data_IF_129107538572
#
_entry.id   IF_129107538572
#
_cell.length_a   1.000
_cell.length_b   1.000
_cell.length_c   1.000
_cell.angle_alpha   90.00
_cell.angle_beta   90.00
_cell.angle_gamma   90.00
#
_symmetry.space_group_name_H-M   'P 1'
#
loop_
_entity.id
_entity.type
_entity.pdbx_description
1 polymer ?
#
# COMPACT_ATOMS: atom_id res chain seq x y z
N UNK A 1 -7.34 -32.16 -1.17
CA UNK A 1 -6.18 -31.31 -0.93
C UNK A 1 -7.28 -30.07 0.37
N UNK A 2 -6.22 -30.45 1.37
CA UNK A 2 -6.76 -29.41 2.80
C UNK A 2 -6.71 -28.02 2.08
N UNK A 3 -7.13 -27.14 1.60
CA UNK A 3 -7.26 -25.80 1.79
C UNK A 3 -6.06 -25.33 2.79
N UNK A 4 -5.05 -24.61 2.55
CA UNK A 4 -3.77 -23.91 3.23
C UNK A 4 -4.82 -22.45 3.77
N UNK A 5 -4.60 -22.62 5.35
CA UNK A 5 -4.94 -21.72 5.98
C UNK A 5 -3.86 -20.12 5.73
N UNK A 6 -3.97 -18.97 5.71
CA UNK A 6 -3.24 -18.07 5.78
C UNK A 6 -3.48 -17.70 7.31
N UNK A 7 -2.25 -17.68 7.92
CA UNK A 7 -2.17 -17.45 9.62
C UNK A 7 -1.37 -15.82 9.18
N UNK A 8 -1.95 -14.82 9.11
CA UNK A 8 -0.96 -13.43 9.21
C UNK A 8 -0.78 -12.51 10.99
N UNK A 9 0.54 -12.69 10.86
CA UNK A 9 1.23 -11.13 11.46
C UNK A 9 0.74 -10.41 10.90
N UNK A 10 0.34 -9.05 12.15
CA UNK A 10 0.29 -8.18 11.58
C UNK A 10 1.45 -7.40 11.81
N UNK A 11 2.08 -6.34 11.79
CA UNK A 11 2.99 -5.13 12.10
C UNK A 11 2.51 -3.78 11.86
N UNK A 12 2.23 -3.81 13.11
CA UNK A 12 1.25 -2.31 12.86
C UNK A 12 -0.09 -2.16 13.18
N UNK A 13 -0.50 -1.64 14.67
CA UNK A 13 -1.70 -1.17 14.96
C UNK A 13 -2.31 -0.15 15.00
N UNK A 14 -2.61 0.70 14.09
CA UNK A 14 -2.70 1.41 13.56
C UNK A 14 -4.48 2.01 12.58
N UNK A 15 -4.74 2.76 12.41
CA UNK A 15 -6.27 2.98 12.06
C UNK A 15 -6.47 1.93 10.85
N UNK A 16 -5.59 2.13 9.86
CA UNK A 16 -5.83 1.26 8.45
C UNK A 16 -6.15 -0.51 9.02
N UNK A 17 -5.18 -0.66 9.93
CA UNK A 17 -5.91 -2.12 10.84
C UNK A 17 -6.52 -2.20 11.61
N UNK A 18 -7.33 -1.49 12.22
CA UNK A 18 -8.53 -1.01 12.67
C UNK A 18 -9.55 -1.23 12.31
N UNK A 19 -9.85 -0.28 11.11
CA UNK A 19 -10.93 0.31 10.44
C UNK A 19 -11.51 0.25 9.38
N UNK A 20 -10.59 -0.59 8.51
CA UNK A 20 -10.36 -0.64 7.08
C UNK A 20 -9.62 -2.14 6.52
N UNK A 21 -8.76 -2.80 6.51
CA UNK A 21 -8.06 -3.59 6.13
C UNK A 21 -8.05 -4.61 7.08
N UNK A 22 -7.67 -4.55 8.08
CA UNK A 22 -7.95 -5.72 9.75
C UNK A 22 -8.87 -6.17 9.42
N UNK A 23 -10.27 -6.18 9.67
CA UNK A 23 -11.75 -6.42 10.10
C UNK A 23 -11.78 -7.78 8.63
N UNK A 24 -11.23 -7.27 7.30
CA UNK A 24 -11.21 -7.80 6.18
C UNK A 24 -10.48 -9.33 6.43
N UNK A 25 -9.40 -9.55 6.88
CA UNK A 25 -8.49 -10.45 6.86
C UNK A 25 -8.84 -11.40 8.23
N UNK A 26 -9.84 -11.27 9.01
CA UNK A 26 -10.89 -12.00 9.43
C UNK A 26 -12.05 -12.86 8.93
N UNK A 27 -12.38 -11.88 8.22
CA UNK A 27 -13.58 -12.19 7.40
C UNK A 27 -13.40 -13.20 5.90
N UNK A 28 -12.76 -12.95 5.06
CA UNK A 28 -11.98 -13.99 4.34
C UNK A 28 -12.49 -15.48 4.74
N UNK A 29 -12.70 -15.81 3.73
CA UNK A 29 -12.18 -17.72 4.05
C UNK A 29 -10.95 -18.00 4.07
N UNK A 30 -10.22 -18.56 4.71
CA UNK A 30 -9.25 -19.54 4.58
C UNK A 30 -8.27 -18.19 4.81
N UNK A 31 -8.62 -17.62 5.82
CA UNK A 31 -7.34 -16.03 6.55
C UNK A 31 -7.73 -16.30 7.79
N UNK A 32 -6.50 -16.19 8.56
CA UNK A 32 -6.99 -15.61 9.98
C UNK A 32 -5.92 -14.66 10.58
N UNK A 33 -5.96 -13.90 11.35
CA UNK A 33 -5.11 -12.76 12.13
C UNK A 33 -4.61 -13.56 13.64
N UNK A 34 -3.63 -14.11 13.32
CA UNK A 34 -2.68 -14.99 14.94
C UNK A 34 -2.33 -14.01 15.34
N UNK A 35 -1.13 -13.20 15.08
CA UNK A 35 -0.07 -12.18 15.76
C UNK A 35 -0.53 -10.89 15.42
N UNK A 36 -0.04 -10.04 16.63
CA UNK A 36 0.13 -8.13 16.10
C UNK A 36 0.64 -7.68 16.70
N UNK A 37 2.00 -6.96 16.10
CA UNK A 37 2.82 -6.08 16.83
C UNK A 37 2.82 -5.00 16.46
N UNK A 38 3.02 -4.04 17.69
CA UNK A 38 3.47 -2.77 17.82
C UNK A 38 4.70 -2.00 18.60
N UNK A 39 5.57 -1.25 18.31
CA UNK A 39 6.75 -1.39 19.15
C UNK A 39 6.38 -0.86 20.45
N UNK A 40 5.20 -0.05 20.44
CA UNK A 40 4.69 0.17 22.07
C UNK A 40 4.21 -0.88 22.18
N UNK A 41 4.37 -2.08 23.12
CA UNK A 41 3.51 -3.34 23.55
C UNK A 41 2.07 -2.81 24.14
N UNK A 42 1.96 -2.22 25.21
CA UNK A 42 0.83 -1.86 25.43
C UNK A 42 -0.23 -1.71 24.33
N UNK A 43 0.33 -0.85 23.54
CA UNK A 43 -0.82 -0.64 22.58
C UNK A 43 -1.02 -1.99 21.54
N UNK A 44 0.26 -2.82 21.65
CA UNK A 44 -0.25 -3.90 20.88
C UNK A 44 -1.23 -4.98 21.66
N UNK A 45 -0.87 -5.20 22.94
CA UNK A 45 -1.70 -5.44 23.64
C UNK A 45 -3.03 -5.27 23.71
N UNK A 46 -3.32 -4.61 23.95
CA UNK A 46 -4.83 -3.74 23.85
C UNK A 46 -5.41 -3.74 22.44
N UNK A 47 -5.01 -3.78 21.54
CA UNK A 47 -5.54 -3.92 19.66
C UNK A 47 -5.67 -5.59 19.94
N UNK A 48 -4.52 -6.74 20.07
CA UNK A 48 -4.74 -8.08 20.31
C UNK A 48 -6.37 -8.28 21.24
N UNK A 49 -6.51 -7.66 22.79
CA UNK A 49 -7.61 -8.17 23.24
C UNK A 49 -8.70 -7.32 22.55
N UNK A 50 -9.10 -6.12 21.92
CA UNK A 50 -9.92 -5.81 21.35
C UNK A 50 -10.64 -6.52 19.80
N UNK A 51 -9.21 -6.81 19.32
CA UNK A 51 -9.80 -7.93 18.09
C UNK A 51 -10.11 -9.41 18.69
N UNK A 52 -9.62 -9.85 20.01
CA UNK A 52 -9.56 -11.41 19.89
C UNK A 52 -8.34 -12.42 19.46
N UNK A 53 -7.29 -11.26 19.09
CA UNK A 53 -5.97 -12.35 18.42
C UNK A 53 -5.42 -12.53 19.93
N UNK A 54 -4.88 -13.62 19.86
CA UNK A 54 -3.93 -14.17 21.30
C UNK A 54 -3.14 -13.73 21.22
N UNK A 55 -1.57 -13.70 20.56
CA UNK A 55 -0.88 -13.31 20.46
C UNK A 55 -0.36 -11.31 20.03
N UNK A 56 0.72 -11.34 20.94
CA UNK A 56 1.02 -10.10 20.66
C UNK A 56 2.57 -9.63 20.71
N UNK A 57 3.10 -9.09 20.15
CA UNK A 57 4.67 -8.58 20.35
C UNK A 57 4.97 -7.05 20.51
N UNK A 58 6.07 -6.90 20.77
CA UNK A 58 6.89 -5.26 20.85
C UNK A 58 8.16 -5.72 19.93
N UNK A 59 8.62 -6.23 19.18
CA UNK A 59 9.60 -6.84 18.67
C UNK A 59 8.97 -7.51 17.16
N UNK A 60 9.67 -7.00 16.18
CA UNK A 60 8.86 -7.59 15.03
C UNK A 60 9.62 -9.06 14.43
N UNK A 61 10.95 -9.02 14.88
CA UNK A 61 11.56 -10.58 14.82
C UNK A 61 10.87 -11.55 15.36
N UNK A 62 10.28 -11.23 16.54
CA UNK A 62 9.41 -12.15 17.71
C UNK A 62 8.55 -12.57 16.89
N UNK A 63 7.94 -11.79 16.02
CA UNK A 63 6.30 -12.07 15.28
C UNK A 63 6.83 -12.81 14.13
N UNK A 64 7.45 -12.31 13.36
CA UNK A 64 8.31 -13.09 12.34
C UNK A 64 8.71 -14.39 12.31
N UNK A 65 8.94 -14.90 13.71
CA UNK A 65 9.64 -16.27 14.06
C UNK A 65 8.52 -17.02 14.69
N UNK A 66 7.37 -16.51 15.14
CA UNK A 66 6.13 -17.05 15.33
C UNK A 66 6.07 -18.32 14.56
N UNK A 67 6.22 -19.81 14.79
CA UNK A 67 5.89 -20.26 13.91
C UNK A 67 4.10 -20.74 13.36
N UNK A 68 3.03 -20.02 14.04
CA UNK A 68 1.69 -19.92 13.95
C UNK A 68 2.00 -19.13 12.83
N UNK A 69 2.58 -18.22 12.25
CA UNK A 69 2.75 -16.90 11.39
C UNK A 69 3.15 -17.59 10.11
N UNK A 70 2.60 -17.67 9.19
CA UNK A 70 2.51 -17.53 7.97
C UNK A 70 2.99 -16.70 6.07
N UNK A 71 2.67 -15.87 7.18
CA UNK A 71 2.08 -14.71 5.90
C UNK A 71 2.52 -13.31 7.09
N UNK A 72 3.18 -12.07 6.58
CA UNK A 72 3.09 -11.06 7.19
C UNK A 72 2.48 -9.95 5.99
N UNK A 73 1.49 -9.14 7.46
CA UNK A 73 1.07 -8.10 6.62
C UNK A 73 1.82 -6.62 7.58
N UNK A 74 1.90 -5.33 6.79
CA UNK A 74 3.23 -4.84 7.26
C UNK A 74 1.96 -3.22 6.79
N UNK A 75 1.43 -3.22 8.08
CA UNK A 75 0.91 -1.47 7.87
C UNK A 75 1.19 -0.75 8.90
N UNK A 76 2.41 -0.45 8.52
CA UNK A 76 3.41 0.60 9.58
C UNK A 76 3.48 2.18 8.35
N UNK A 77 3.88 3.59 8.97
CA UNK A 77 4.52 4.55 7.91
C UNK A 77 5.65 3.58 7.03
N UNK A 78 5.41 4.25 5.74
CA UNK A 78 6.52 3.89 4.70
C UNK A 78 8.12 3.86 5.20
N UNK A 79 8.50 4.48 5.89
CA UNK A 79 9.39 4.24 6.40
C UNK A 79 10.41 3.26 7.07
N UNK A 80 9.38 2.70 7.12
CA UNK A 80 9.56 0.92 8.27
C UNK A 80 9.57 -0.31 6.65
N UNK A 81 8.56 0.27 5.91
CA UNK A 81 7.92 -0.78 5.16
C UNK A 81 9.50 -2.01 4.72
N UNK A 82 9.73 -1.07 4.02
CA UNK A 82 11.19 -1.99 3.00
C UNK A 82 11.94 -2.93 4.44
N UNK A 83 12.26 -2.48 5.59
CA UNK A 83 12.77 -3.08 6.81
C UNK A 83 11.90 -4.34 7.21
N UNK A 84 10.68 -4.26 7.47
CA UNK A 84 9.96 -5.35 7.88
C UNK A 84 9.51 -6.40 6.77
N UNK A 85 9.63 -5.77 5.21
CA UNK A 85 9.10 -6.59 4.26
C UNK A 85 10.39 -7.79 4.05
N UNK A 86 11.55 -7.28 3.96
CA UNK A 86 12.87 -7.62 3.71
C UNK A 86 13.28 -8.55 5.19
N UNK A 87 13.08 -8.36 5.96
CA UNK A 87 13.03 -9.56 7.46
C UNK A 87 12.27 -10.63 7.20
N UNK A 88 10.91 -10.26 6.93
CA UNK A 88 9.88 -11.17 6.43
C UNK A 88 10.21 -12.33 5.76
N UNK A 89 10.59 -11.81 4.21
CA UNK A 89 10.73 -12.62 2.85
C UNK A 89 12.27 -13.33 3.24
N UNK A 90 13.23 -12.90 4.08
CA UNK A 90 14.12 -13.76 4.60
C UNK A 90 13.98 -14.59 5.15
N UNK A 91 12.63 -14.93 6.45
CA UNK A 91 12.45 -15.43 7.45
C UNK A 91 11.39 -16.62 6.37
N UNK A 92 11.24 -16.73 5.20
CA UNK A 92 10.50 -17.28 4.33
C UNK A 92 9.13 -17.19 4.40
N UNK A 93 8.63 -16.12 4.65
CA UNK A 93 7.32 -15.71 5.09
C UNK A 93 7.23 -14.71 4.03
N UNK A 94 5.94 -14.40 3.37
CA UNK A 94 5.34 -13.86 2.33
C UNK A 94 4.75 -13.04 3.05
N UNK A 95 5.21 -11.36 2.56
CA UNK A 95 5.22 -10.09 2.72
C UNK A 95 4.04 -9.39 1.82
N UNK A 96 2.82 -8.73 2.59
CA UNK A 96 1.39 -7.96 2.30
C UNK A 96 2.25 -6.59 2.66
N UNK A 97 2.34 -5.84 2.05
CA UNK A 97 3.07 -4.66 2.53
C UNK A 97 1.86 -3.23 1.86
N UNK A 98 1.60 -2.38 2.75
CA UNK A 98 0.69 -1.30 2.85
C UNK A 98 1.10 -0.23 1.80
N UNK A 99 0.44 0.37 0.96
CA UNK A 99 0.39 1.41 -0.03
C UNK A 99 1.25 2.72 0.43
N UNK A 100 2.31 3.40 0.04
CA UNK A 100 3.54 3.21 -0.97
C UNK A 100 4.25 2.07 -0.64
N UNK A 101 4.70 1.15 -1.74
CA UNK A 101 5.82 0.25 -1.45
C UNK A 101 6.57 0.23 -0.41
N UNK A 102 7.36 1.71 -0.48
CA UNK A 102 8.57 2.05 0.56
C UNK A 102 8.61 3.78 0.31
N UNK A 103 9.66 4.04 0.77
CA UNK A 103 9.83 5.57 0.82
C UNK A 103 10.72 6.14 -0.74
N UNK A 104 11.73 5.32 -0.91
CA UNK A 104 12.41 5.58 -2.15
C UNK A 104 12.57 4.44 -3.10
N UNK A 105 12.66 4.71 -4.35
CA UNK A 105 12.58 3.56 -5.86
C UNK A 105 14.00 2.68 -4.94
N UNK A 106 15.03 2.76 -4.74
CA UNK A 106 16.02 2.17 -4.27
C UNK A 106 15.34 1.01 -3.21
N UNK A 107 14.74 1.77 -2.01
CA UNK A 107 14.30 0.75 -1.16
C UNK A 107 13.23 -0.08 -2.21
N UNK A 108 12.31 0.07 -3.07
CA UNK A 108 11.71 -0.40 -3.33
C UNK A 108 11.97 -1.87 -4.51
N UNK A 109 13.37 -1.12 -5.05
CA UNK A 109 13.64 -2.06 -5.61
C UNK A 109 14.85 -3.17 -5.34
N UNK A 110 14.97 -3.14 -3.96
CA UNK A 110 15.79 -3.86 -2.72
C UNK A 110 15.03 -4.61 -2.34
N UNK A 111 13.46 -3.99 -2.34
CA UNK A 111 12.34 -5.46 -1.55
C UNK A 111 11.97 -6.21 -3.24
N UNK A 112 12.36 -5.88 -4.34
CA UNK A 112 11.78 -6.91 -5.32
C UNK A 112 12.77 -7.55 -5.44
N UNK A 113 14.21 -7.49 -5.29
CA UNK A 113 15.69 -7.96 -4.93
C UNK A 113 15.48 -9.41 -3.95
N UNK A 114 15.54 -8.74 -3.08
CA UNK A 114 15.29 -9.92 -2.05
C UNK A 114 14.15 -10.63 -1.99
N UNK A 115 12.95 -10.53 -2.53
CA UNK A 115 11.85 -11.13 -3.11
C UNK A 115 12.49 -12.25 -4.14
N UNK A 116 13.09 -11.72 -5.14
CA UNK A 116 13.89 -12.89 -6.00
C UNK A 116 14.75 -13.44 -6.06
N UNK A 117 15.79 -12.79 -4.61
CA UNK A 117 16.76 -13.74 -4.28
C UNK A 117 16.18 -15.23 -3.29
N UNK A 118 15.62 -14.49 -2.59
CA UNK A 118 14.62 -15.76 -1.39
C UNK A 118 13.77 -16.21 -2.12
N UNK A 119 13.13 -16.26 -3.11
CA UNK A 119 11.77 -17.04 -4.35
C UNK A 119 10.47 -16.91 -3.25
N UNK A 120 10.40 -15.75 -2.24
CA UNK A 120 9.32 -15.15 -1.12
C UNK A 120 8.48 -14.06 -1.74
N UNK A 121 7.49 -14.42 -1.72
CA UNK A 121 6.35 -13.48 -2.44
C UNK A 121 6.08 -12.26 -2.08
N UNK A 122 6.21 -10.86 -2.43
CA UNK A 122 5.96 -9.63 -1.83
C UNK A 122 5.20 -9.22 -2.39
N UNK A 123 3.65 -8.49 -1.81
CA UNK A 123 2.41 -7.50 -2.41
C UNK A 123 2.43 -6.73 -1.77
N UNK A 124 1.88 -5.60 -2.66
CA UNK A 124 1.50 -4.15 -2.24
C UNK A 124 -0.09 -3.87 -1.97
N UNK A 125 -0.67 -3.17 -1.34
CA UNK A 125 -2.09 -3.08 -0.97
C UNK A 125 -2.39 -2.41 -1.92
N UNK A 126 -2.54 -2.37 -3.42
CA UNK A 126 -3.16 -1.56 -4.21
C UNK A 126 -4.88 -2.00 -4.53
N UNK A 127 -5.55 -2.89 -3.86
CA UNK A 127 -7.06 -3.49 -3.49
C UNK A 127 -7.64 -2.59 -4.47
N UNK A 128 -7.29 -1.18 -4.93
CA UNK A 128 -8.67 -0.64 -5.73
C UNK A 128 -8.67 -1.45 -7.23
N UNK A 129 -8.01 -1.82 -7.63
CA UNK A 129 -7.81 -2.77 -8.77
C UNK A 129 -9.14 -3.92 -9.00
N UNK A 130 -9.11 -4.28 -7.96
CA UNK A 130 -10.57 -5.69 -7.17
C UNK A 130 -11.64 -4.98 -6.78
N UNK A 131 -12.02 -3.58 -6.73
CA UNK A 131 -12.92 -3.13 -6.38
C UNK A 131 -13.95 -2.96 -7.93
N UNK A 132 -15.43 -3.00 -7.39
CA UNK A 132 -16.33 -3.98 -8.96
C UNK A 132 -16.23 -2.76 -10.10
N UNK A 133 -16.20 -1.58 -9.16
CA UNK A 133 -16.51 -0.53 -9.92
C UNK A 133 -15.24 -0.04 -11.17
N UNK A 134 -14.33 -0.36 -10.06
CA UNK A 134 -12.84 -0.19 -11.20
C UNK A 134 -12.18 -1.42 -12.36
N UNK A 135 -13.09 -2.17 -11.86
CA UNK A 135 -13.13 -3.89 -12.58
C UNK A 135 -14.32 -3.29 -13.92
N UNK A 136 -15.12 -2.61 -13.53
CA UNK A 136 -16.52 -2.70 -14.71
C UNK A 136 -15.68 -0.95 -15.34
N UNK A 137 -14.77 -0.05 -15.25
CA UNK A 137 -14.08 0.82 -15.75
C UNK A 137 -13.38 0.10 -16.71
N UNK A 138 -12.73 -1.02 -16.14
CA UNK A 138 -11.36 -1.48 -16.88
C UNK A 138 -12.15 -2.38 -18.07
N UNK A 139 -12.97 -3.15 -17.78
CA UNK A 139 -13.94 -3.75 -19.02
C UNK A 139 -14.10 -2.89 -20.53
N UNK A 140 -15.07 -1.80 -19.63
CA UNK A 140 -15.69 -0.87 -20.51
C UNK A 140 -14.44 -0.17 -21.60
N UNK A 141 -13.26 -0.49 -20.98
CA UNK A 141 -12.04 0.34 -21.59
C UNK A 141 -11.54 -0.68 -22.63
N UNK A 142 -11.36 -1.76 -22.44
CA UNK A 142 -10.79 -3.20 -22.82
C UNK A 142 -11.74 -3.55 -23.79
N UNK A 143 -12.91 -3.32 -23.79
CA UNK A 143 -14.35 -4.25 -24.35
C UNK A 143 -14.21 -2.92 -25.99
N UNK A 144 -13.59 -1.77 -25.83
CA UNK A 144 -14.10 -0.89 -26.66
C UNK A 144 -15.26 0.06 -26.40
N UNK A 145 -16.31 -0.37 -25.70
CA UNK A 145 -17.29 0.24 -25.59
C UNK A 145 -17.87 1.70 -25.75
N UNK A 146 -16.54 2.35 -24.57
CA UNK A 146 -16.17 3.95 -24.76
C UNK A 146 -15.67 4.25 -25.85
N UNK A 147 -15.23 3.52 -26.52
CA UNK A 147 -14.21 4.08 -27.50
C UNK A 147 -12.52 4.11 -27.56
N UNK A 148 -12.11 4.60 -28.03
CA UNK A 148 -10.91 4.67 -27.90
C UNK A 148 -9.83 5.91 -26.51
N UNK A 149 -9.54 5.73 -25.43
CA UNK A 149 -9.37 6.50 -24.34
C UNK A 149 -8.09 7.64 -25.02
N UNK A 150 -8.24 8.67 -25.04
CA UNK A 150 -7.03 9.81 -25.85
C UNK A 150 -5.93 10.22 -24.38
N UNK A 151 -6.91 10.24 -23.27
CA UNK A 151 -6.54 11.42 -22.50
C UNK A 151 -7.66 10.58 -21.06
N UNK A 152 -6.17 10.56 -20.16
CA UNK A 152 -7.35 10.24 -18.61
C UNK A 152 -6.63 11.91 -17.78
N UNK A 153 -7.42 12.44 -17.20
CA UNK A 153 -7.34 13.82 -15.98
C UNK A 153 -7.95 13.28 -14.80
N UNK A 154 -6.97 13.02 -13.86
CA UNK A 154 -7.66 12.75 -12.36
C UNK A 154 -7.09 14.40 -12.30
N UNK A 155 -8.06 14.99 -11.04
CA UNK A 155 -8.31 16.70 -10.60
C UNK A 155 -8.54 16.28 -8.60
N UNK A 156 -7.80 16.12 -7.94
CA UNK A 156 -8.06 15.83 -6.65
C UNK A 156 -7.41 17.13 -5.63
N UNK A 157 -8.47 17.82 -5.48
CA UNK A 157 -8.15 19.16 -4.48
C UNK A 157 -8.88 18.90 -3.28
N UNK A 158 -8.44 19.33 -2.00
CA UNK A 158 -9.00 19.55 -0.63
C UNK A 158 -8.35 20.51 0.13
N UNK A 159 -9.40 21.16 1.22
CA UNK A 159 -8.43 22.01 2.48
C UNK A 159 -7.51 21.37 3.24
N UNK A 160 -7.08 22.03 3.45
CA UNK A 160 -5.64 21.42 4.63
C UNK A 160 -6.73 20.46 5.90
N UNK A 161 -6.46 19.39 6.40
CA UNK A 161 -6.97 18.78 7.28
C UNK A 161 -6.47 20.02 8.89
N UNK A 162 -8.01 19.50 9.61
CA UNK A 162 -7.00 20.23 11.14
C UNK A 162 -6.12 19.90 11.47
N UNK A 163 -5.31 18.79 11.53
CA UNK A 163 -4.13 18.42 12.07
C UNK A 163 -2.90 18.89 11.33
N UNK A 164 -3.08 19.46 10.37
CA UNK A 164 -1.79 19.88 9.45
C UNK A 164 -1.54 21.48 9.58
N UNK A 165 -2.54 21.92 10.49
CA UNK A 165 -2.03 23.51 11.33
C UNK A 165 -1.32 23.34 12.61
N UNK A 166 -1.26 22.26 13.10
CA UNK A 166 -0.41 22.11 14.52
C UNK A 166 1.28 21.59 13.95
N UNK A 167 1.81 22.38 13.72
CA UNK A 167 3.26 22.94 13.22
C UNK A 167 4.32 22.21 14.67
N UNK A 168 3.83 21.50 15.64
CA UNK A 168 4.95 20.78 16.98
C UNK A 168 4.22 19.12 16.53
N UNK A 169 3.40 19.03 16.42
CA UNK A 169 2.60 17.22 16.39
C UNK A 169 2.26 17.48 14.33
N UNK A 170 3.00 17.63 13.70
CA UNK A 170 2.68 17.31 12.33
C UNK A 170 2.19 15.82 11.70
N UNK A 171 0.99 15.01 11.17
CA UNK A 171 0.92 14.09 10.79
C UNK A 171 1.79 13.57 9.91
N UNK A 172 2.35 12.50 10.16
CA UNK A 172 3.67 11.67 9.34
C UNK A 172 3.08 11.41 7.70
N UNK A 173 1.97 11.44 7.30
CA UNK A 173 1.94 11.76 6.03
C UNK A 173 2.28 12.84 5.35
N UNK A 174 2.31 14.09 5.82
CA UNK A 174 3.33 14.72 5.64
C UNK A 174 4.74 15.39 5.84
N UNK A 175 4.92 14.38 6.33
CA UNK A 175 6.87 14.46 6.69
C UNK A 175 7.20 13.48 5.59
N UNK A 176 8.53 14.30 5.11
CA UNK A 176 9.26 13.49 3.69
C UNK A 176 9.65 12.64 4.28
N UNK A 177 10.39 12.44 5.73
CA UNK A 177 11.80 11.86 5.26
C UNK A 177 10.55 9.96 6.10
N UNK A 178 8.94 10.36 6.56
CA UNK A 178 8.39 9.61 6.77
C UNK A 178 7.44 8.46 5.96
N UNK A 179 7.08 9.24 5.31
CA UNK A 179 5.99 9.02 4.05
C UNK A 179 6.65 9.34 2.77
N UNK A 180 8.21 9.94 2.10
CA UNK A 180 8.23 9.93 1.34
C UNK A 180 8.05 11.43 0.46
N UNK A 181 6.93 12.14 1.14
CA UNK A 181 6.52 13.11 0.64
C UNK A 181 5.14 13.90 1.14
N UNK A 182 4.42 15.00 0.44
CA UNK A 182 2.90 15.32 0.96
C UNK A 182 2.16 13.91 0.81
N UNK A 183 0.51 14.65 0.71
CA UNK A 183 -0.58 13.84 0.70
C UNK A 183 -0.51 13.30 -0.75
N UNK A 184 0.51 13.76 -2.29
CA UNK A 184 0.56 12.93 -2.88
C UNK A 184 1.41 11.60 -3.06
N UNK A 185 1.86 11.17 -2.28
CA UNK A 185 2.51 9.68 -1.56
C UNK A 185 1.39 8.89 -1.29
N UNK A 186 0.52 9.56 -0.52
CA UNK A 186 -0.09 8.98 0.00
C UNK A 186 -1.57 8.69 -0.81
N UNK A 187 -2.36 9.59 -1.64
CA UNK A 187 -3.48 9.41 -2.26
C UNK A 187 -2.85 9.01 -3.64
N UNK A 188 -2.12 9.68 -4.44
CA UNK A 188 -1.47 9.13 -5.74
C UNK A 188 -0.91 7.80 -6.00
N UNK A 189 -0.86 6.89 -5.13
CA UNK A 189 -0.45 5.42 -5.60
C UNK A 189 -1.24 4.70 -6.09
N UNK A 190 -2.69 4.45 -5.73
CA UNK A 190 -3.61 4.28 -5.72
C UNK A 190 -3.80 4.63 -7.26
N UNK A 191 -4.05 5.87 -7.87
CA UNK A 191 -4.48 6.28 -9.24
C UNK A 191 -3.44 5.92 -9.79
N UNK A 192 -2.10 5.57 -10.02
CA UNK A 192 -1.09 5.62 -10.86
C UNK A 192 -1.38 3.92 -10.90
N UNK A 193 -1.39 3.23 -10.35
CA UNK A 193 -1.77 1.82 -9.78
C UNK A 193 -2.43 1.10 -11.24
N UNK A 194 -4.28 2.28 -10.88
CA UNK A 194 -4.76 1.86 -11.67
C UNK A 194 -4.86 2.59 -13.04
N UNK A 195 -4.05 3.55 -12.91
CA UNK A 195 -3.56 3.73 -14.60
C UNK A 195 -2.95 3.09 -15.45
N UNK A 196 -1.94 2.33 -14.81
CA UNK A 196 -1.02 1.84 -15.35
C UNK A 196 -1.89 -0.11 -15.60
N UNK A 197 -2.85 -0.37 -14.32
CA UNK A 197 -3.67 -1.33 -14.74
C UNK A 197 -4.15 -1.11 -16.07
N UNK A 198 -5.05 0.18 -16.36
CA UNK A 198 -5.79 -0.02 -17.22
C UNK A 198 -5.46 0.40 -18.47
N UNK A 199 -3.91 1.34 -18.81
CA UNK A 199 -3.63 1.82 -19.96
C UNK A 199 -2.14 1.04 -19.97
N UNK A 200 -1.20 0.64 -19.41
CA UNK A 200 -0.46 -0.01 -19.28
C UNK A 200 0.92 0.85 -18.74
N UNK A 201 2.15 0.06 -18.90
CA UNK A 201 3.22 1.14 -18.26
C UNK A 201 3.20 2.15 -18.59
N UNK A 202 3.94 3.04 -17.80
CA UNK A 202 4.24 4.44 -17.60
C UNK A 202 5.75 4.67 -18.41
N UNK A 203 5.38 5.60 -19.72
CA UNK A 203 7.10 5.48 -20.22
C UNK A 203 7.65 6.95 -19.82
N UNK A 204 7.34 7.64 -19.11
CA UNK A 204 7.88 9.09 -18.68
C UNK A 204 6.73 9.47 -18.10
N UNK A 205 7.73 10.44 -17.03
CA UNK A 205 6.97 11.07 -15.79
C UNK A 205 7.81 12.65 -16.15
N UNK A 206 6.72 13.31 -15.92
CA UNK A 206 7.28 14.96 -16.10
C UNK A 206 5.97 16.14 -15.06
N UNK A 207 6.72 16.66 -14.56
CA UNK A 207 5.69 17.26 -13.63
C UNK A 207 6.07 19.09 -13.16
N UNK A 208 5.20 19.16 -12.10
CA UNK A 208 5.66 19.93 -11.03
C UNK A 208 5.28 20.40 -9.47
N UNK A 209 6.18 20.57 -8.59
CA UNK A 209 5.67 20.39 -6.88
C UNK A 209 5.77 22.29 -6.70
N UNK A 210 4.62 22.13 -5.71
CA UNK A 210 5.54 23.50 -4.72
C UNK A 210 4.90 23.33 -3.48
N UNK A 211 5.06 23.75 -2.43
CA UNK A 211 4.36 23.99 -1.21
C UNK A 211 3.99 25.49 -1.13
N UNK A 212 2.66 25.57 -1.22
CA UNK A 212 1.94 27.13 -1.35
C UNK A 212 1.13 27.48 0.04
N UNK A 213 0.54 26.69 0.46
CA UNK A 213 -0.01 26.87 1.87
C UNK A 213 1.36 26.83 3.23
N UNK A 214 2.68 26.48 2.98
CA UNK A 214 3.42 26.72 4.03
C UNK A 214 3.17 25.77 5.36
N UNK A 215 2.24 25.41 5.47
CA UNK A 215 1.78 24.48 6.70
C UNK A 215 2.58 23.93 7.29
N UNK A 216 3.05 22.48 6.14
CA UNK A 216 4.34 21.07 6.70
C UNK A 216 5.45 21.67 5.26
N UNK A 217 6.36 20.96 5.93
CA UNK A 217 7.76 20.83 4.66
C UNK A 217 7.55 20.12 3.21
N UNK A 218 6.59 19.30 3.31
CA UNK A 218 6.23 18.60 1.84
C UNK A 218 5.39 19.53 0.81
N UNK A 219 5.38 19.22 0.04
CA UNK A 219 4.29 19.51 -1.15
C UNK A 219 3.27 19.51 -0.99
N UNK A 220 1.82 20.69 -1.27
CA UNK A 220 0.95 20.62 -1.52
C UNK A 220 0.49 20.56 -2.09
N UNK A 221 0.81 20.82 -3.30
CA UNK A 221 0.27 21.41 -4.94
C UNK A 221 1.39 20.38 -5.49
N UNK A 222 0.92 20.06 -6.33
CA UNK A 222 1.50 19.10 -7.78
C UNK A 222 0.75 18.58 -8.82
N UNK A 223 1.28 18.62 -10.05
CA UNK A 223 1.03 18.39 -11.50
C UNK A 223 1.96 17.86 -12.26
N UNK A 224 1.11 16.24 -12.57
CA UNK A 224 2.26 15.50 -13.45
C UNK A 224 1.34 15.09 -14.56
N UNK A 225 2.32 14.45 -15.62
CA UNK A 225 1.89 14.25 -16.90
C UNK A 225 2.58 12.60 -16.99
N UNK A 226 1.98 11.49 -17.59
CA UNK A 226 2.27 10.36 -17.38
C UNK A 226 2.00 9.49 -19.15
N UNK A 227 2.94 9.95 -20.30
CA UNK A 227 2.75 8.88 -21.04
C UNK A 227 2.94 7.57 -21.05
N UNK A 228 1.79 6.81 -21.55
CA UNK A 228 1.36 5.50 -20.68
C UNK A 228 1.30 4.53 -22.98
N UNK A 229 2.10 3.30 -22.27
CA UNK A 229 2.34 2.45 -23.12
C UNK A 229 0.61 1.76 -24.02
N UNK A 230 0.23 2.84 -24.00
CA UNK A 230 -1.69 1.70 -24.25
C UNK A 230 -1.52 1.73 -25.71
N UNK A 231 -1.69 0.50 -25.99
CA UNK A 231 -2.08 0.34 -27.51
C UNK A 231 -3.63 -0.20 -27.34
N UNK A 232 -4.40 0.42 -28.64
CA UNK A 232 -5.54 -0.50 -28.61
C UNK A 232 -5.69 -1.28 -29.41
N UNK A 233 -5.64 -2.41 -28.89
CA UNK A 233 -5.54 -4.03 -29.37
C UNK A 233 -7.15 -3.91 -30.48
N UNK A 234 -7.36 -3.71 -31.69
CA UNK A 234 -8.04 -3.97 -32.38
C UNK A 234 -7.97 -5.49 -32.49
N UNK A 235 -8.15 -6.49 -32.06
CA UNK A 235 -8.80 -8.15 -32.36
C UNK A 235 -8.76 -7.77 -34.02
N UNK A 236 -8.15 -8.73 -34.93
CA UNK A 236 -8.83 -8.47 -36.76
C UNK A 236 -10.06 -9.10 -36.47
N UNK A 237 -11.14 -8.65 -36.76
CA UNK A 237 -12.47 -9.49 -36.95
C UNK A 237 -12.33 -10.33 -38.36
N UNK A 238 -12.39 -11.77 -37.99
CA UNK A 238 -12.18 -12.39 -39.09
C UNK A 238 -13.91 -12.75 -39.18
#
# INVERSE_FOLDING_TARGET
MSEKIIKWGFIGCGEVTKTKSGPAFQKVEHSEVVAVMSRDGAKAKAYAKERGIKKWYDDAQELIDDPEVNAVYIATPPSSHATYAIMSMKAGKPAYIEKPMAVTYEECTRINRISNETGVPCFVAYYRRYLPYFQKVKELVENGTIGNVINVQIRFAQPPRDLDYNRDNLPWRVQADIAGGGYFYDLAPHQIDLLQDMFGCILEASGYKSNRGELYPAEDTLSACFPVSYTHLTLPTT
#
